data_IF_828953105734
#
_entry.id   IF_828953105734
#
_cell.length_a   1.000
_cell.length_b   1.000
_cell.length_c   1.000
_cell.angle_alpha   90.00
_cell.angle_beta   90.00
_cell.angle_gamma   90.00
#
_symmetry.space_group_name_H-M   'P 1'
#
loop_
_entity.id
_entity.type
_entity.pdbx_description
1 polymer ?
#
# COMPACT_ATOMS: atom_id res chain seq x y z
N UNK A 1 14.90 -12.22 -11.23
CA UNK A 1 14.82 -11.22 -10.41
C UNK A 1 13.87 -10.89 -10.54
N UNK A 2 13.08 -10.09 -9.31
CA UNK A 2 12.23 -9.46 -9.38
C UNK A 2 11.89 -8.03 -9.16
N UNK A 3 10.91 -7.40 -9.63
CA UNK A 3 11.05 -6.16 -10.02
C UNK A 3 10.32 -4.99 -8.39
N UNK A 4 11.01 -3.82 -8.28
CA UNK A 4 10.26 -2.90 -7.42
C UNK A 4 9.24 -3.32 -7.27
N UNK A 5 8.07 -3.16 -8.42
CA UNK A 5 6.68 -3.28 -8.72
C UNK A 5 6.43 -4.80 -8.28
N UNK A 6 6.67 -5.57 -9.05
CA UNK A 6 6.68 -6.53 -8.41
C UNK A 6 6.39 -7.06 -7.13
N UNK A 7 7.42 -6.45 -6.55
CA UNK A 7 8.10 -7.04 -5.15
C UNK A 7 7.04 -6.38 -4.14
N UNK A 8 6.25 -5.06 -4.42
CA UNK A 8 5.53 -3.80 -3.51
C UNK A 8 4.14 -4.42 -3.86
N UNK A 9 3.76 -5.04 -5.28
CA UNK A 9 2.69 -5.75 -5.40
C UNK A 9 2.30 -7.30 -4.67
N UNK A 10 3.41 -7.42 -4.22
CA UNK A 10 3.23 -9.35 -3.44
C UNK A 10 3.01 -8.68 -2.43
N UNK A 11 3.86 -7.80 -1.71
CA UNK A 11 3.83 -7.74 -0.19
C UNK A 11 2.75 -6.84 0.29
N UNK A 12 2.17 -5.88 -0.47
CA UNK A 12 0.65 -5.28 -0.39
C UNK A 12 -0.45 -6.45 -0.58
N UNK A 13 0.10 -7.40 -1.67
CA UNK A 13 -1.53 -8.45 -1.83
C UNK A 13 -1.35 -9.67 -0.17
N UNK A 14 -0.38 -9.66 0.25
CA UNK A 14 -0.48 -11.11 1.40
C UNK A 14 -1.02 -9.46 2.83
N UNK A 15 -1.79 -8.37 2.45
CA UNK A 15 -2.60 -8.03 3.78
C UNK A 15 -4.02 -8.10 3.21
N UNK A 16 -4.66 -8.57 1.92
CA UNK A 16 -5.56 -8.62 1.64
C UNK A 16 -5.72 -10.52 1.90
N UNK A 17 -5.00 -11.10 1.84
CA UNK A 17 -5.15 -12.97 2.62
C UNK A 17 -5.77 -12.38 3.75
N UNK A 18 -6.66 -13.68 4.53
CA UNK A 18 -7.56 -13.52 5.85
C UNK A 18 -8.85 -13.13 5.50
N UNK A 19 -9.28 -12.88 6.84
CA UNK A 19 -10.35 -12.57 7.24
C UNK A 19 -10.31 -11.94 9.11
N UNK A 20 -10.69 -10.41 9.03
CA UNK A 20 -11.26 -9.99 9.98
C UNK A 20 -12.18 -10.69 10.84
N UNK A 21 -12.67 -10.79 11.91
CA UNK A 21 -14.46 -11.00 12.74
C UNK A 21 -14.91 -9.51 11.76
N UNK A 22 -16.16 -9.70 11.16
CA UNK A 22 -16.67 -8.66 10.59
C UNK A 22 -16.22 -7.43 9.80
N UNK A 23 -15.08 -7.74 9.16
CA UNK A 23 -14.63 -7.59 7.75
C UNK A 23 -14.25 -8.09 6.84
N UNK A 24 -14.71 -7.67 5.43
CA UNK A 24 -14.00 -8.18 4.37
C UNK A 24 -12.78 -7.47 3.61
N UNK A 25 -11.90 -7.89 3.12
CA UNK A 25 -10.80 -7.58 3.07
C UNK A 25 -10.65 -7.75 1.24
N UNK A 26 -10.66 -6.49 0.46
CA UNK A 26 -10.42 -6.52 -1.19
C UNK A 26 -9.12 -6.32 -1.27
N UNK A 27 -8.23 -7.05 -1.73
CA UNK A 27 -6.94 -6.39 -2.48
C UNK A 27 -7.13 -5.58 -3.84
N UNK A 28 -6.86 -4.87 -3.83
CA UNK A 28 -6.63 -3.60 -5.53
C UNK A 28 -5.51 -3.66 -5.91
N UNK A 29 -5.11 -3.94 -7.13
CA UNK A 29 -4.12 -4.45 -7.39
C UNK A 29 -4.07 -4.18 -9.30
N UNK A 30 -3.23 -2.80 -9.12
CA UNK A 30 -3.51 -1.96 -10.39
C UNK A 30 -2.09 -1.72 -11.51
N UNK A 31 -2.31 -2.69 -11.76
CA UNK A 31 -0.37 -2.70 -12.42
C UNK A 31 -0.14 -1.70 -13.60
N UNK A 32 -1.53 -1.05 -14.30
CA UNK A 32 -1.59 -0.06 -15.11
C UNK A 32 -0.64 1.09 -14.61
N UNK A 33 -1.35 1.64 -13.05
CA UNK A 33 -0.96 2.71 -12.84
C UNK A 33 -0.37 2.69 -11.89
N UNK A 34 0.15 1.17 -11.43
CA UNK A 34 1.18 0.87 -10.66
C UNK A 34 0.86 1.53 -9.20
N UNK A 35 -0.02 1.10 -8.71
CA UNK A 35 -0.77 1.46 -7.32
C UNK A 35 -1.64 0.29 -6.61
N UNK A 36 -1.32 -0.30 -5.60
CA UNK A 36 -1.45 -1.60 -5.03
C UNK A 36 -2.05 -1.16 -3.48
N UNK A 37 -3.31 -1.75 -2.99
CA UNK A 37 -4.04 -0.84 -2.00
C UNK A 37 -5.18 -2.35 -1.22
N UNK A 38 -4.96 -2.60 -0.25
CA UNK A 38 -5.87 -3.21 0.38
C UNK A 38 -7.03 -2.44 1.38
N UNK A 39 -8.66 -2.69 0.95
CA UNK A 39 -9.37 -2.23 1.68
C UNK A 39 -10.27 -2.79 2.43
N UNK A 40 -10.68 -2.32 3.30
CA UNK A 40 -11.59 -3.17 4.51
C UNK A 40 -13.09 -2.64 4.33
N UNK A 41 -14.13 -3.96 4.52
CA UNK A 41 -15.47 -3.40 4.22
C UNK A 41 -16.15 -4.27 5.78
N UNK A 42 -16.89 -3.42 6.08
CA UNK A 42 -17.69 -4.25 7.10
C UNK A 42 -18.65 -5.00 6.72
N UNK A 43 -18.86 -6.05 7.34
CA UNK A 43 -19.60 -7.45 6.56
C UNK A 43 -20.08 -8.13 8.15
N UNK A 44 -21.20 -9.11 8.11
CA UNK A 44 -22.28 -8.68 7.18
C UNK A 44 -22.82 -6.97 7.34
N UNK A 45 -22.79 -6.65 8.12
CA UNK A 45 -23.50 -5.19 8.22
C UNK A 45 -22.50 -3.85 8.34
N UNK A 46 -23.15 -2.87 7.08
CA UNK A 46 -22.11 -1.68 7.13
C UNK A 46 -21.99 -0.85 8.15
N UNK A 47 -21.87 -0.59 8.91
CA UNK A 47 -21.93 0.22 10.19
C UNK A 47 -20.52 1.56 9.82
N UNK A 48 -19.65 1.00 9.34
CA UNK A 48 -18.69 2.32 9.49
C UNK A 48 -18.29 2.07 7.47
N UNK A 49 -17.51 3.27 7.47
CA UNK A 49 -17.51 3.47 5.79
C UNK A 49 -16.17 2.33 5.16
N UNK A 50 -15.74 2.63 4.02
CA UNK A 50 -15.02 1.49 3.79
C UNK A 50 -13.73 2.25 4.06
N UNK A 51 -12.70 1.43 4.20
CA UNK A 51 -11.29 1.93 4.97
C UNK A 51 -10.11 1.29 3.94
N UNK A 52 -9.10 2.21 3.70
CA UNK A 52 -7.92 2.15 3.14
C UNK A 52 -7.19 1.08 4.71
N UNK A 53 -6.88 -0.01 4.07
CA UNK A 53 -5.45 -0.58 5.31
C UNK A 53 -4.01 -0.24 4.65
N UNK A 54 -4.34 -0.31 3.38
CA UNK A 54 -2.47 -0.03 3.19
C UNK A 54 -2.97 0.78 1.55
N UNK A 55 -1.96 1.74 1.41
CA UNK A 55 -2.17 2.15 -0.38
C UNK A 55 -0.39 2.53 -0.69
N UNK A 56 -0.05 1.99 -1.25
CA UNK A 56 1.50 2.10 -1.95
C UNK A 56 1.24 2.17 -3.31
N UNK A 57 2.14 3.33 -4.00
CA UNK A 57 2.50 3.75 -5.35
C UNK A 57 4.02 3.02 -5.81
N UNK A 58 4.18 3.17 -6.95
CA UNK A 58 5.49 2.77 -7.82
C UNK A 58 5.30 4.18 -8.09
N UNK A 59 6.58 4.77 -8.22
CA UNK A 59 6.98 6.15 -9.08
C UNK A 59 8.48 6.43 -9.40
N UNK A 60 8.64 5.54 -10.51
CA UNK A 60 9.86 5.40 -11.04
C UNK A 60 10.55 4.26 -9.81
N UNK A 61 11.80 4.40 -9.64
CA UNK A 61 12.18 3.84 -8.31
C UNK A 61 12.10 3.94 -7.13
N UNK A 62 10.83 4.81 -7.02
CA UNK A 62 10.60 4.85 -5.43
C UNK A 62 9.63 4.41 -5.50
N UNK A 63 9.31 3.93 -3.67
CA UNK A 63 7.88 3.10 -3.75
C UNK A 63 7.66 4.17 -2.77
N UNK A 64 5.74 4.93 -2.70
CA UNK A 64 5.19 5.64 -2.10
C UNK A 64 4.41 4.84 -1.41
N UNK A 65 4.58 5.35 -0.09
CA UNK A 65 3.40 4.13 0.98
C UNK A 65 2.59 5.72 1.35
N UNK A 66 1.57 5.64 0.47
CA UNK A 66 -0.01 6.78 0.33
C UNK A 66 -0.46 6.49 2.46
N UNK A 67 -0.52 5.38 2.31
CA UNK A 67 -1.45 4.99 4.23
C UNK A 67 -0.90 3.65 4.36
N UNK A 68 -0.78 3.63 6.05
CA UNK A 68 -0.48 2.40 6.40
C UNK A 68 -0.90 2.29 7.50
N UNK A 69 -2.02 1.23 7.94
CA UNK A 69 -2.71 1.17 8.99
C UNK A 69 -2.41 -0.09 9.98
N UNK A 70 -1.27 -0.44 9.54
CA UNK A 70 -1.63 -1.82 10.01
C UNK A 70 -0.52 -2.08 10.67
N UNK A 71 -0.62 -3.08 11.55
CA UNK A 71 0.52 -3.49 13.11
C UNK A 71 2.02 -3.82 12.39
N UNK A 72 1.81 -4.42 11.03
CA UNK A 72 2.85 -4.87 10.54
C UNK A 72 3.30 -3.97 9.09
N UNK A 73 4.51 -3.35 9.45
CA UNK A 73 4.16 -2.09 8.28
C UNK A 73 4.91 -2.29 7.06
N UNK A 74 4.28 -1.97 6.05
CA UNK A 74 4.58 -2.27 5.02
C UNK A 74 6.29 -2.00 4.55
N UNK A 75 6.70 -0.88 5.20
CA UNK A 75 7.98 -0.38 5.30
C UNK A 75 9.18 -1.42 5.30
N UNK A 76 8.51 -2.36 6.76
CA UNK A 76 9.51 -3.35 7.29
C UNK A 76 9.55 -4.37 6.22
N UNK A 77 8.25 -5.05 5.72
CA UNK A 77 8.03 -6.32 5.16
C UNK A 77 9.20 -5.23 3.48
N UNK A 78 9.40 -4.77 2.77
CA UNK A 78 10.25 -3.97 1.44
C UNK A 78 11.41 -3.99 1.92
N UNK A 79 11.68 -3.39 3.38
CA UNK A 79 13.42 -3.86 4.11
C UNK A 79 13.92 -5.10 3.82
N UNK A 80 13.11 -5.86 4.59
CA UNK A 80 13.39 -7.36 4.40
C UNK A 80 13.76 -8.14 3.32
N UNK A 81 12.91 -7.25 1.48
CA UNK A 81 13.09 -7.74 0.32
C UNK A 81 14.16 -7.19 -0.20
N UNK A 82 14.63 -6.52 0.45
CA UNK A 82 16.01 -5.70 0.16
C UNK A 82 16.11 -4.20 -0.43
N UNK A 83 14.78 -3.77 -0.25
CA UNK A 83 14.35 -2.48 -0.82
C UNK A 83 14.93 -1.53 -0.17
N UNK A 84 16.69 -0.84 -0.60
CA UNK A 84 16.95 0.36 0.03
C UNK A 84 15.66 1.37 0.52
N UNK A 85 16.36 2.00 2.19
CA UNK A 85 15.70 2.91 2.72
C UNK A 85 15.10 4.29 1.52
N UNK A 86 15.89 4.85 1.02
CA UNK A 86 16.32 5.86 0.30
C UNK A 86 15.12 5.63 -1.01
N UNK A 87 14.83 4.47 -1.17
CA UNK A 87 13.64 4.29 -2.06
C UNK A 87 12.28 3.84 -1.77
N UNK A 88 12.35 4.42 -0.14
CA UNK A 88 10.99 4.38 0.37
C UNK A 88 10.38 5.82 0.55
N UNK A 89 9.45 5.96 0.35
CA UNK A 89 8.43 7.94 0.76
C UNK A 89 7.75 7.32 1.85
N UNK A 90 7.82 7.85 3.40
CA UNK A 90 6.31 7.86 3.60
C UNK A 90 5.46 8.62 3.24
N UNK A 91 5.04 8.61 2.61
CA UNK A 91 3.70 9.97 2.44
C UNK A 91 2.69 10.17 4.03
N UNK A 92 2.35 8.81 4.33
CA UNK A 92 1.44 8.87 5.72
C UNK A 92 2.14 9.55 6.35
N UNK A 93 3.55 9.21 6.76
CA UNK A 93 4.14 9.94 7.83
C UNK A 93 4.45 11.47 7.40
N UNK A 94 4.22 12.05 6.60
CA UNK A 94 4.59 13.58 5.83
C UNK A 94 6.13 13.63 5.41
N UNK A 95 6.51 12.70 4.41
CA UNK A 95 7.35 12.95 3.75
C UNK A 95 7.24 13.17 2.10
N UNK A 96 7.76 14.12 1.62
CA UNK A 96 7.14 14.57 0.09
C UNK A 96 7.41 13.86 -0.48
N UNK A 97 6.20 13.82 -1.38
CA UNK A 97 6.16 12.27 -2.70
C UNK A 97 7.06 12.93 -3.90
N UNK A 98 7.32 12.01 -4.53
CA UNK A 98 8.46 12.73 -5.71
C UNK A 98 7.85 13.00 -7.02
N UNK A 99 6.15 13.10 -7.19
CA UNK A 99 5.62 13.61 -8.25
C UNK A 99 4.41 14.43 -7.64
N UNK A 100 4.62 15.36 -6.55
CA UNK A 100 3.85 16.16 -6.26
C UNK A 100 3.56 16.93 -7.25
N UNK A 101 3.75 17.55 -8.23
CA UNK A 101 3.72 18.33 -9.42
C UNK A 101 2.70 17.89 -10.35
N UNK A 102 2.26 16.74 -10.43
CA UNK A 102 1.25 15.64 -11.30
C UNK A 102 -0.69 16.57 -10.31
N UNK A 103 0.14 16.90 -9.08
CA UNK A 103 -1.14 17.23 -8.24
C UNK A 103 -1.46 18.39 -7.60
N UNK A 104 -0.79 19.25 -8.69
CA UNK A 104 -0.90 20.62 -8.04
C UNK A 104 -1.66 21.29 -9.50
N UNK A 105 -2.98 22.10 -8.60
CA UNK A 105 -3.88 22.73 -9.23
C UNK A 105 -3.91 23.88 -8.96
#
# INVERSE_FOLDING_TARGET
MATLVNIVREEVAKYGNGRGANVILFPLLDDVNQTYAVNAVDYPTREDIALVVVLARVVGDKVVIEEDTTDKKLIDALLQRGIPRSQIVLAYAGEPIPDAEKFEL
#
